data_IF_213971828035
#
_entry.id   IF_213971828035
#
_cell.length_a   1.000
_cell.length_b   1.000
_cell.length_c   1.000
_cell.angle_alpha   90.00
_cell.angle_beta   90.00
_cell.angle_gamma   90.00
#
_symmetry.space_group_name_H-M   'P 1'
#
loop_
_entity.id
_entity.type
_entity.pdbx_description
1 polymer ?
#
# COMPACT_ATOMS: atom_id res chain seq x y z
N UNK A 1 16.83 19.39 27.56
CA UNK A 1 16.18 19.10 28.86
C UNK A 1 15.48 17.79 28.08
N UNK A 2 16.22 16.30 28.79
CA UNK A 2 15.26 14.97 28.61
C UNK A 2 13.22 15.14 29.24
N UNK A 3 12.90 13.90 28.14
CA UNK A 3 11.82 13.89 28.70
C UNK A 3 11.20 12.81 29.77
N UNK A 4 10.58 13.70 30.73
CA UNK A 4 9.71 12.60 31.57
C UNK A 4 9.79 11.14 31.63
N UNK A 5 9.83 10.53 32.49
CA UNK A 5 9.29 8.94 32.16
C UNK A 5 7.45 8.75 31.84
N UNK A 6 6.72 9.91 32.47
CA UNK A 6 5.59 10.02 32.05
C UNK A 6 4.96 10.68 30.93
N UNK A 7 6.09 11.43 30.37
CA UNK A 7 5.95 12.11 28.86
C UNK A 7 6.53 10.94 27.93
N UNK A 8 7.30 10.01 28.32
CA UNK A 8 7.54 8.98 27.22
C UNK A 8 6.57 8.15 27.38
N UNK A 9 5.87 7.50 28.28
CA UNK A 9 5.02 6.89 28.41
C UNK A 9 3.98 7.11 27.61
N UNK A 10 3.34 8.59 28.08
CA UNK A 10 2.22 9.39 26.87
C UNK A 10 2.71 8.93 25.75
N UNK A 11 3.87 9.08 24.74
CA UNK A 11 4.52 9.58 23.70
C UNK A 11 4.39 7.84 22.89
N UNK A 12 4.52 6.88 23.71
CA UNK A 12 4.23 4.93 23.81
C UNK A 12 3.01 4.66 23.15
N UNK A 13 2.12 5.24 24.13
CA UNK A 13 0.45 5.28 24.26
C UNK A 13 -0.26 5.62 22.93
N UNK A 14 0.06 7.50 22.42
CA UNK A 14 0.07 7.75 21.18
C UNK A 14 0.76 7.01 20.04
N UNK A 15 1.63 6.69 20.23
CA UNK A 15 2.26 5.81 18.79
C UNK A 15 1.32 4.73 18.74
N UNK A 16 0.91 3.57 19.66
CA UNK A 16 0.29 2.38 19.96
C UNK A 16 -0.61 2.72 18.93
N UNK A 17 -1.69 3.63 19.50
CA UNK A 17 -2.89 4.40 19.01
C UNK A 17 -2.99 4.35 17.27
N UNK A 18 -1.78 5.09 16.99
CA UNK A 18 -1.22 5.51 15.54
C UNK A 18 -1.06 4.18 14.55
N UNK A 19 -0.75 2.97 15.49
CA UNK A 19 -0.74 1.38 14.70
C UNK A 19 -1.85 1.16 14.71
N UNK A 20 -3.12 1.01 15.47
CA UNK A 20 -4.19 0.51 15.19
C UNK A 20 -5.16 1.52 14.06
N UNK A 21 -5.43 0.23 13.24
CA UNK A 21 -6.10 1.09 12.15
C UNK A 21 -4.72 1.56 11.25
N UNK A 22 -3.73 1.07 11.38
CA UNK A 22 -2.66 1.99 10.29
C UNK A 22 -2.74 0.19 9.71
N UNK A 23 -2.56 0.54 7.87
CA UNK A 23 -2.55 -0.91 7.02
C UNK A 23 -0.81 -1.18 6.99
N UNK A 24 0.32 -0.10 6.55
CA UNK A 24 1.28 -0.05 6.12
C UNK A 24 1.99 1.12 6.44
N UNK A 25 3.49 0.43 7.64
CA UNK A 25 4.03 1.82 8.15
C UNK A 25 5.30 1.73 6.92
N UNK A 26 6.10 3.13 7.03
CA UNK A 26 6.92 2.72 6.06
C UNK A 26 8.05 3.88 6.86
N UNK A 27 9.19 3.52 6.75
CA UNK A 27 10.34 3.79 7.30
C UNK A 27 11.12 4.88 6.14
N UNK A 28 11.40 6.17 6.59
CA UNK A 28 12.18 6.46 5.73
C UNK A 28 13.90 7.52 6.33
N UNK A 29 14.39 7.74 5.51
CA UNK A 29 15.62 8.52 6.51
C UNK A 29 15.28 10.10 6.21
N UNK A 30 15.32 10.78 7.22
CA UNK A 30 14.71 12.54 7.52
C UNK A 30 16.23 13.35 8.04
N UNK A 31 17.59 12.26 7.75
CA UNK A 31 18.66 13.30 8.51
C UNK A 31 19.08 14.99 7.32
N UNK A 32 18.51 15.02 6.32
CA UNK A 32 19.25 15.27 5.03
C UNK A 32 17.87 16.09 4.87
N UNK A 33 16.87 16.55 5.60
CA UNK A 33 15.59 16.82 4.95
C UNK A 33 15.87 18.14 6.15
N UNK A 34 15.19 19.71 5.27
CA UNK A 34 15.09 21.08 6.01
C UNK A 34 13.79 20.63 6.46
N UNK A 35 13.03 21.40 7.47
CA UNK A 35 11.79 21.71 8.19
C UNK A 35 10.65 22.06 7.37
N UNK A 36 11.20 22.77 6.64
CA UNK A 36 10.38 23.27 5.05
C UNK A 36 10.21 21.80 4.60
N UNK A 37 11.32 20.65 4.07
CA UNK A 37 10.60 20.11 3.11
C UNK A 37 10.09 18.99 3.65
N UNK A 38 10.28 18.69 5.12
CA UNK A 38 9.53 18.12 6.06
C UNK A 38 8.17 18.55 5.94
N UNK A 39 7.50 19.67 5.87
CA UNK A 39 6.50 20.30 6.35
C UNK A 39 5.63 20.34 5.20
N UNK A 40 6.65 20.01 3.71
CA UNK A 40 6.38 20.18 2.09
C UNK A 40 5.66 18.17 2.32
N UNK A 41 6.05 17.91 2.40
CA UNK A 41 6.04 15.81 2.39
C UNK A 41 4.67 16.16 3.52
N UNK A 42 4.65 16.22 4.67
CA UNK A 42 2.95 16.23 5.60
C UNK A 42 2.17 16.75 4.73
N UNK A 43 2.14 17.80 4.31
CA UNK A 43 0.97 18.08 3.45
C UNK A 43 0.72 17.47 2.60
N UNK A 44 1.96 16.61 1.62
CA UNK A 44 1.36 16.15 0.02
C UNK A 44 0.86 14.64 0.53
N UNK A 45 1.45 14.34 1.96
CA UNK A 45 0.71 12.58 2.70
C UNK A 45 -0.76 12.81 3.04
N UNK A 46 -0.87 14.28 3.65
CA UNK A 46 -2.55 14.66 3.64
C UNK A 46 -3.67 14.10 3.25
N UNK A 47 -3.88 14.25 2.31
CA UNK A 47 -4.54 13.52 1.46
C UNK A 47 -4.62 12.38 1.29
N UNK A 48 -3.82 11.42 1.39
CA UNK A 48 -4.12 10.17 1.23
C UNK A 48 -3.67 9.33 2.92
N UNK A 49 -4.46 10.29 3.59
CA UNK A 49 -4.97 9.42 5.46
C UNK A 49 -3.51 9.19 6.23
N UNK A 50 -2.28 9.49 5.40
CA UNK A 50 -1.01 8.87 6.09
C UNK A 50 -0.51 10.21 7.05
N UNK A 51 -0.03 9.56 8.06
CA UNK A 51 0.43 10.30 9.20
C UNK A 51 2.14 11.07 9.47
N UNK A 52 2.88 11.10 9.32
CA UNK A 52 3.98 11.51 10.17
C UNK A 52 4.78 11.78 10.84
N UNK A 53 5.21 10.92 11.68
CA UNK A 53 5.97 10.67 12.90
C UNK A 53 7.35 10.90 12.76
N UNK A 54 8.30 11.79 13.29
CA UNK A 54 9.40 11.53 13.92
C UNK A 54 9.54 11.52 15.27
N UNK A 55 9.79 10.27 15.66
CA UNK A 55 10.07 9.75 17.04
C UNK A 55 11.60 9.06 17.36
N UNK A 56 11.82 9.12 18.57
CA UNK A 56 12.90 7.96 18.82
C UNK A 56 12.74 6.82 18.52
N UNK A 57 14.09 5.98 17.55
CA UNK A 57 13.57 4.71 17.67
C UNK A 57 13.18 3.62 19.17
N UNK A 58 14.08 4.19 20.04
CA UNK A 58 13.82 3.64 21.21
C UNK A 58 12.31 3.30 22.16
N UNK A 59 11.44 4.71 21.19
CA UNK A 59 10.08 4.94 22.34
C UNK A 59 8.97 4.26 20.98
N UNK A 60 9.56 4.18 19.69
CA UNK A 60 9.01 3.46 18.66
C UNK A 60 9.13 2.20 18.81
N UNK A 61 10.67 1.35 19.36
CA UNK A 61 10.53 0.19 19.32
C UNK A 61 9.83 -0.90 20.62
N UNK A 62 9.55 0.51 21.83
CA UNK A 62 8.94 -0.33 22.76
C UNK A 62 7.34 -0.09 22.61
N UNK A 63 7.07 0.54 21.65
CA UNK A 63 5.33 0.93 20.89
C UNK A 63 5.27 -0.56 20.16
N UNK A 64 5.94 -0.62 19.42
CA UNK A 64 5.98 -2.01 18.53
C UNK A 64 5.96 -3.52 19.66
N UNK A 65 6.37 -3.49 20.95
CA UNK A 65 7.00 -4.73 21.59
C UNK A 65 5.57 -5.56 21.92
N UNK A 66 4.41 -3.95 22.05
CA UNK A 66 3.11 -4.24 22.44
C UNK A 66 1.87 -4.49 21.01
N UNK A 67 2.87 -4.70 20.20
CA UNK A 67 1.66 -5.07 18.94
C UNK A 67 2.68 -5.76 18.38
N UNK A 68 2.70 -7.12 18.13
CA UNK A 68 3.66 -8.26 17.62
C UNK A 68 3.07 -7.82 15.71
N UNK A 69 2.20 -7.64 15.87
CA UNK A 69 2.16 -7.72 13.65
C UNK A 69 3.34 -6.66 13.20
N UNK A 70 3.98 -5.95 14.24
CA UNK A 70 4.94 -4.38 13.69
C UNK A 70 5.95 -5.22 14.11
N UNK A 71 6.90 -6.11 14.53
CA UNK A 71 7.62 -6.79 14.61
C UNK A 71 9.06 -6.32 14.00
N UNK A 72 8.64 -6.61 12.85
CA UNK A 72 9.39 -6.80 11.49
C UNK A 72 9.54 -5.23 11.29
N UNK A 73 9.05 -4.46 11.80
CA UNK A 73 9.77 -3.23 11.47
C UNK A 73 11.26 -2.68 12.36
N UNK A 74 11.08 -3.34 13.49
CA UNK A 74 12.73 -3.06 14.50
C UNK A 74 13.80 -3.02 13.29
N UNK A 75 13.68 -3.99 12.13
CA UNK A 75 15.08 -4.26 11.53
C UNK A 75 15.71 -2.45 10.64
N UNK A 76 14.47 -2.23 10.24
CA UNK A 76 14.57 -1.10 9.34
C UNK A 76 14.64 0.32 9.81
N UNK A 77 14.43 0.27 11.61
CA UNK A 77 14.44 0.95 12.72
C UNK A 77 15.89 1.57 12.94
N UNK A 78 16.97 1.63 12.04
CA UNK A 78 18.42 2.21 12.40
C UNK A 78 18.45 3.97 12.19
N UNK A 79 19.03 4.16 12.81
CA UNK A 79 19.41 6.16 12.38
C UNK A 79 18.57 6.94 12.68
N UNK A 80 18.72 7.86 11.76
CA UNK A 80 17.60 9.36 11.98
C UNK A 80 16.30 8.55 11.13
N UNK A 81 15.24 8.27 11.87
CA UNK A 81 13.58 7.85 11.27
C UNK A 81 12.63 8.22 11.21
N UNK A 82 11.91 8.77 10.17
CA UNK A 82 10.80 9.18 10.57
C UNK A 82 9.96 7.92 9.95
N UNK A 83 9.01 7.35 10.57
CA UNK A 83 7.21 6.71 10.33
C UNK A 83 6.23 7.55 9.74
N UNK A 84 6.16 6.72 8.51
CA UNK A 84 4.80 7.13 7.82
C UNK A 84 3.34 6.13 7.90
N UNK A 85 2.65 6.19 8.96
CA UNK A 85 1.22 5.66 8.96
C UNK A 85 0.37 5.99 8.30
N UNK A 86 -0.02 5.00 7.03
CA UNK A 86 -0.66 4.87 5.96
C UNK A 86 -1.98 4.08 6.31
N UNK A 87 -3.17 4.52 6.77
CA UNK A 87 -4.56 4.47 6.98
C UNK A 87 -5.31 3.71 5.74
N UNK A 88 -5.57 4.93 4.79
CA UNK A 88 -6.41 4.47 3.78
C UNK A 88 -5.95 3.95 2.52
N UNK A 89 -5.20 5.18 1.26
CA UNK A 89 -4.79 4.58 0.51
C UNK A 89 -2.92 4.53 0.12
N UNK A 90 -3.05 3.12 0.64
CA UNK A 90 -1.08 2.76 0.38
C UNK A 90 -1.21 3.15 -0.92
N UNK A 91 -1.24 3.12 -2.25
CA UNK A 91 -0.97 3.51 -4.01
C UNK A 91 -0.09 4.41 -3.37
N UNK A 92 -1.70 5.96 -3.37
CA UNK A 92 -1.43 6.99 -3.46
C UNK A 92 -0.34 7.70 -2.61
N UNK A 93 -0.58 7.16 -1.25
CA UNK A 93 0.68 7.60 -0.39
C UNK A 93 2.43 7.08 -0.66
N UNK A 94 2.45 5.87 -1.40
CA UNK A 94 3.91 5.67 -1.74
C UNK A 94 4.07 6.34 -2.93
N UNK A 95 2.97 6.77 -3.85
CA UNK A 95 3.20 7.71 -5.54
C UNK A 95 3.69 8.69 -4.61
N UNK A 96 3.10 9.69 -3.46
CA UNK A 96 3.06 11.15 -3.27
C UNK A 96 4.18 11.02 -2.13
N UNK A 97 4.89 9.94 -1.72
CA UNK A 97 6.37 9.45 -1.50
C UNK A 97 7.49 9.83 -2.15
N UNK A 98 6.89 8.56 -3.36
CA UNK A 98 8.06 8.90 -4.68
C UNK A 98 8.28 9.96 -5.77
N UNK A 99 6.79 10.91 -5.24
CA UNK A 99 6.83 11.98 -6.25
C UNK A 99 8.10 12.90 -5.22
N UNK A 100 8.02 13.38 -3.99
CA UNK A 100 8.65 14.20 -3.23
C UNK A 100 9.98 13.55 -3.15
N UNK A 101 10.29 12.59 -3.35
CA UNK A 101 11.80 11.50 -3.39
C UNK A 101 12.15 12.27 -4.61
N UNK A 102 11.86 12.37 -5.61
CA UNK A 102 11.90 12.60 -7.13
C UNK A 102 12.28 13.93 -7.07
N UNK A 103 11.89 14.98 -6.18
CA UNK A 103 11.83 16.27 -5.71
C UNK A 103 12.94 16.86 -5.32
N UNK A 104 13.29 15.99 -3.88
CA UNK A 104 14.26 16.45 -3.18
C UNK A 104 15.57 15.60 -3.18
N UNK A 105 15.17 14.86 -3.73
CA UNK A 105 16.73 13.58 -3.59
C UNK A 105 17.30 13.69 -2.52
N UNK A 106 17.02 13.68 -1.73
CA UNK A 106 17.51 13.71 -0.31
C UNK A 106 17.15 12.66 0.83
N UNK A 107 15.78 11.97 0.42
CA UNK A 107 15.48 11.15 1.48
C UNK A 107 15.69 9.34 0.94
N UNK A 108 16.10 8.36 1.67
CA UNK A 108 15.83 7.52 1.47
C UNK A 108 14.85 6.33 2.34
N UNK A 109 14.23 5.17 1.39
CA UNK A 109 13.33 4.77 1.80
C UNK A 109 14.32 3.65 2.25
N UNK A 110 14.18 3.32 3.53
CA UNK A 110 15.08 2.40 4.36
C UNK A 110 13.73 1.07 3.93
N UNK A 111 12.67 0.77 4.22
CA UNK A 111 11.50 -0.19 4.25
C UNK A 111 10.49 -0.49 4.70
N UNK A 112 9.49 -1.02 4.77
CA UNK A 112 8.33 -0.55 5.58
C UNK A 112 7.32 -2.46 5.71
N UNK A 113 6.21 -1.80 6.53
CA UNK A 113 5.81 -3.40 7.07
C UNK A 113 4.23 -2.91 6.42
N UNK A 114 3.74 -3.84 5.80
CA UNK A 114 2.06 -4.32 5.60
C UNK A 114 1.64 -5.56 6.29
N UNK A 115 0.79 -5.02 6.58
CA UNK A 115 0.20 -5.99 7.60
C UNK A 115 0.71 -7.20 7.72
N UNK A 116 2.21 -6.95 8.49
CA UNK A 116 3.23 -7.74 9.22
C UNK A 116 4.34 -8.30 8.48
N UNK A 117 4.04 -8.07 6.70
CA UNK A 117 5.12 -8.67 6.13
C UNK A 117 5.89 -7.46 6.28
N UNK A 118 7.41 -8.01 6.34
CA UNK A 118 8.48 -6.97 6.02
C UNK A 118 8.38 -6.70 4.17
N UNK A 119 8.88 -5.65 4.32
CA UNK A 119 8.83 -5.20 2.49
C UNK A 119 10.56 -4.53 2.63
N UNK A 120 10.65 -4.84 1.64
CA UNK A 120 11.98 -4.01 1.16
C UNK A 120 11.83 -2.62 0.13
N UNK A 121 12.67 -1.66 -0.14
CA UNK A 121 12.56 -0.56 -0.89
C UNK A 121 12.01 -0.83 -2.42
N UNK A 122 12.14 -2.04 -2.73
CA UNK A 122 11.96 -2.12 -4.50
C UNK A 122 10.46 -2.90 -4.17
N UNK A 123 10.49 -3.70 -2.88
CA UNK A 123 8.62 -3.76 -3.50
C UNK A 123 8.06 -2.63 -3.05
N UNK A 124 8.08 -1.90 -2.35
CA UNK A 124 7.17 -0.95 -1.88
C UNK A 124 7.17 0.38 -3.20
N UNK A 125 8.33 0.01 -4.20
CA UNK A 125 8.30 1.03 -5.48
C UNK A 125 7.51 0.06 -6.25
N UNK A 126 7.14 -1.26 -6.21
CA UNK A 126 5.97 -2.08 -7.22
C UNK A 126 4.86 -1.69 -6.59
N UNK A 127 4.51 -1.46 -5.32
CA UNK A 127 3.20 -0.72 -4.79
C UNK A 127 2.81 0.36 -5.23
N UNK A 128 3.73 0.96 -5.47
CA UNK A 128 3.02 2.38 -6.05
C UNK A 128 2.66 2.06 -7.56
N UNK A 129 2.92 1.26 -8.32
CA UNK A 129 2.44 1.18 -9.68
C UNK A 129 1.24 0.58 -9.30
N UNK A 130 0.86 -0.25 -8.64
CA UNK A 130 -0.83 -0.71 -8.67
C UNK A 130 -1.78 0.63 -8.65
N UNK A 131 -2.89 0.14 -9.15
CA UNK A 131 -3.64 0.70 -8.91
C UNK A 131 -4.40 1.45 -7.83
N UNK A 132 -5.56 1.97 -7.31
CA UNK A 132 -6.07 2.12 -5.93
C UNK A 132 -6.86 1.19 -5.61
N UNK A 133 -7.17 0.88 -4.42
CA UNK A 133 -7.84 -0.32 -3.89
C UNK A 133 -9.16 -0.66 -4.35
N UNK A 134 -9.86 0.46 -4.42
CA UNK A 134 -11.21 0.45 -5.24
C UNK A 134 -11.12 0.17 -6.88
N UNK A 135 -9.74 0.29 -7.36
CA UNK A 135 -9.59 0.19 -8.88
C UNK A 135 -9.45 -1.11 -8.83
N UNK A 136 -8.54 -1.93 -8.23
CA UNK A 136 -8.18 -3.31 -7.65
C UNK A 136 -9.38 -3.77 -7.80
N UNK A 137 -10.11 -3.81 -6.82
CA UNK A 137 -11.72 -4.29 -6.75
C UNK A 137 -12.54 -3.84 -7.90
N UNK A 138 -12.66 -3.40 -8.52
CA UNK A 138 -13.37 -3.29 -9.83
C UNK A 138 -12.33 -3.91 -10.94
N UNK A 139 -11.35 -4.20 -10.81
CA UNK A 139 -10.74 -5.36 -11.60
C UNK A 139 -10.86 -6.32 -11.54
N UNK A 140 -11.22 -6.87 -10.24
CA UNK A 140 -11.36 -8.12 -10.01
C UNK A 140 -12.85 -8.41 -10.10
N UNK A 141 -13.58 -7.61 -9.94
CA UNK A 141 -15.00 -7.77 -10.19
C UNK A 141 -15.51 -7.60 -11.86
N UNK A 142 -14.78 -6.94 -12.44
CA UNK A 142 -15.18 -7.05 -13.77
C UNK A 142 -14.20 -7.89 -14.56
N UNK A 143 -13.15 -8.47 -13.86
CA UNK A 143 -12.28 -10.28 -14.29
C UNK A 143 -13.42 -11.32 -13.96
N UNK A 144 -14.39 -11.28 -12.55
CA UNK A 144 -14.97 -12.29 -12.74
C UNK A 144 -16.38 -12.15 -13.28
N UNK A 145 -17.38 -11.27 -13.47
CA UNK A 145 -18.27 -10.93 -14.86
C UNK A 145 -17.86 -11.71 -16.07
N UNK A 146 -16.50 -11.34 -16.44
CA UNK A 146 -16.30 -11.83 -17.52
C UNK A 146 -15.78 -13.31 -17.62
N UNK A 147 -15.32 -14.03 -16.64
CA UNK A 147 -15.34 -15.12 -16.68
C UNK A 147 -16.73 -16.12 -16.76
N UNK A 148 -17.90 -14.96 -15.94
CA UNK A 148 -19.35 -15.43 -15.98
C UNK A 148 -19.92 -15.48 -17.27
N UNK A 149 -19.88 -14.19 -17.99
CA UNK A 149 -19.88 -13.82 -19.69
C UNK A 149 -19.48 -14.86 -20.52
N UNK A 150 -18.47 -15.47 -20.42
CA UNK A 150 -17.27 -16.54 -21.16
C UNK A 150 -18.01 -17.53 -21.51
N UNK A 151 -18.39 -18.02 -19.87
CA UNK A 151 -19.14 -19.27 -19.83
C UNK A 151 -20.72 -18.95 -20.41
N UNK A 152 -20.93 -18.03 -20.36
CA UNK A 152 -22.59 -17.94 -20.69
C UNK A 152 -22.66 -17.98 -22.57
N UNK A 153 -21.69 -17.38 -22.85
CA UNK A 153 -21.48 -16.95 -24.57
C UNK A 153 -21.21 -19.06 -24.64
N UNK A 154 -19.88 -19.67 -24.29
CA UNK A 154 -19.69 -20.43 -24.67
C UNK A 154 -21.07 -21.88 -24.38
N UNK A 155 -21.68 -21.71 -23.55
CA UNK A 155 -23.08 -22.47 -23.61
C UNK A 155 -23.68 -22.27 -24.86
N UNK A 156 -24.26 -21.01 -24.81
CA UNK A 156 -24.60 -20.43 -26.06
C UNK A 156 -24.36 -21.00 -27.01
N UNK A 157 -23.20 -20.53 -27.89
CA UNK A 157 -22.25 -20.73 -29.53
C UNK A 157 -22.40 -22.49 -29.42
N UNK A 158 -22.31 -23.50 -28.53
CA UNK A 158 -22.46 -24.88 -28.85
C UNK A 158 -23.50 -25.20 -29.55
N UNK A 159 -24.85 -25.05 -29.23
CA UNK A 159 -26.02 -24.95 -29.80
C UNK A 159 -26.12 -24.36 -31.29
N UNK A 160 -25.62 -23.35 -31.35
CA UNK A 160 -25.39 -22.18 -32.43
C UNK A 160 -24.61 -22.68 -33.38
N UNK A 161 -23.38 -22.92 -33.16
CA UNK A 161 -22.77 -23.79 -34.22
C UNK A 161 -22.71 -25.01 -34.87
N UNK A 162 -23.70 -26.00 -33.84
CA UNK A 162 -24.55 -27.06 -34.47
C UNK A 162 -25.63 -26.48 -35.34
N UNK A 163 -26.47 -25.99 -35.16
CA UNK A 163 -27.42 -25.44 -35.85
C UNK A 163 -27.04 -24.79 -37.29
N UNK A 164 -26.07 -24.05 -37.13
CA UNK A 164 -25.26 -23.18 -38.26
C UNK A 164 -24.42 -24.76 -39.07
N UNK A 165 -24.03 -25.82 -38.53
CA UNK A 165 -23.25 -26.75 -39.36
C UNK A 165 -24.35 -27.48 -40.07
N UNK A 166 -25.30 -28.15 -39.96
CA UNK A 166 -26.36 -28.51 -39.68
C UNK A 166 -27.17 -28.17 -41.26
N UNK A 167 -27.07 -26.85 -41.34
CA UNK A 167 -27.96 -26.07 -41.98
C UNK A 167 -26.96 -25.86 -43.21
N UNK A 168 -25.66 -25.96 -43.34
CA UNK A 168 -24.90 -25.84 -43.92
C UNK A 168 -24.84 -27.19 -44.37
N UNK A 169 -24.67 -28.22 -44.05
CA UNK A 169 -25.07 -29.74 -44.83
C UNK A 169 -26.23 -29.57 -45.84
N UNK A 170 -27.30 -29.36 -45.14
CA UNK A 170 -28.42 -29.43 -45.24
C UNK A 170 -28.59 -28.00 -46.72
N UNK A 171 -28.05 -27.49 -46.86
CA UNK A 171 -28.09 -26.76 -48.55
C UNK A 171 -27.03 -26.94 -49.10
N UNK A 172 -26.06 -28.14 -48.67
CA UNK A 172 -24.55 -28.44 -49.66
C UNK A 172 -25.73 -29.60 -50.28
N UNK A 173 -26.67 -30.73 -49.74
CA UNK A 173 -27.09 -31.47 -50.41
C UNK A 173 -28.36 -31.43 -51.38
N UNK A 174 -29.06 -30.08 -50.88
CA UNK A 174 -30.20 -29.14 -52.12
C UNK A 174 -29.86 -28.72 -53.26
N UNK A 175 -28.24 -28.72 -53.54
CA UNK A 175 -27.83 -28.01 -54.35
C UNK A 175 -26.70 -29.00 -55.42
#
# INVERSE_FOLDING_TARGET
MGKTLDQKKFLVGEMTKEFEGTQMVMVIDYSTLSVAEITKLRRSLRPTGTVCRTTKNTLLKQAISDVPEWKSLEGFLTGPSACLFVKDDIGGAVKAYQAFQKESKKTELRGGVLEGRALNPKELQAIADLPSKEVLIAQIAGAINAITAKIAIGIKEVPQSLGRAVKAVSEKESA
#
